data_IF_084998306469
#
_entry.id   IF_084998306469
#
_cell.length_a   1.000
_cell.length_b   1.000
_cell.length_c   1.000
_cell.angle_alpha   90.00
_cell.angle_beta   90.00
_cell.angle_gamma   90.00
#
_symmetry.space_group_name_H-M   'P 1'
#
loop_
_entity.id
_entity.type
_entity.pdbx_description
1 polymer ?
#
# COMPACT_ATOMS: atom_id res chain seq x y z
N UNK A 1 10.09 14.84 19.27
CA UNK A 1 9.71 14.48 17.99
C UNK A 1 8.89 15.58 17.33
N UNK A 2 8.52 15.78 16.23
CA UNK A 2 7.66 16.47 15.10
C UNK A 2 8.16 15.61 13.55
N UNK A 3 6.61 15.34 13.24
CA UNK A 3 6.45 14.65 11.71
C UNK A 3 6.87 16.35 10.45
N UNK A 4 7.06 15.93 9.62
CA UNK A 4 8.01 17.25 9.18
C UNK A 4 7.84 17.25 7.46
N UNK A 5 7.42 15.72 6.63
CA UNK A 5 7.37 15.40 5.67
C UNK A 5 6.38 13.87 5.82
N UNK A 6 5.13 14.15 4.55
CA UNK A 6 4.56 12.54 4.24
C UNK A 6 4.61 12.83 2.85
N UNK A 7 5.22 11.20 2.28
CA UNK A 7 5.36 10.91 1.32
C UNK A 7 4.06 9.81 0.70
N UNK A 8 3.75 9.89 0.21
CA UNK A 8 2.53 8.90 -0.70
C UNK A 8 3.05 7.86 -1.77
N UNK A 9 3.06 6.57 -1.45
CA UNK A 9 3.48 5.75 -2.61
C UNK A 9 1.88 5.07 -3.02
N UNK A 10 2.24 5.00 -4.41
CA UNK A 10 0.98 3.86 -4.90
C UNK A 10 2.20 2.81 -5.63
N UNK A 11 2.27 1.45 -5.26
CA UNK A 11 2.71 0.36 -5.37
C UNK A 11 1.88 -0.43 -5.89
N UNK A 12 2.03 -1.35 -7.21
CA UNK A 12 1.30 -2.40 -7.85
C UNK A 12 1.50 -3.76 -6.97
N UNK A 13 0.81 -4.10 -6.62
CA UNK A 13 0.67 -5.95 -6.27
C UNK A 13 1.29 -6.38 -7.25
N UNK A 14 1.91 -7.60 -6.85
CA UNK A 14 2.23 -8.99 -7.59
C UNK A 14 0.91 -9.59 -7.94
N UNK A 15 0.79 -10.36 -9.01
CA UNK A 15 -0.27 -11.03 -9.12
C UNK A 15 0.09 -12.32 -8.59
N UNK A 16 -1.07 -12.87 -8.44
CA UNK A 16 -0.74 -14.28 -7.66
C UNK A 16 -0.84 -15.61 -9.74
N UNK A 17 0.71 -16.15 -9.95
CA UNK A 17 1.01 -16.87 -10.83
C UNK A 17 0.23 -17.67 -10.80
N UNK A 18 -0.65 -18.37 -9.82
CA UNK A 18 -0.77 -19.86 -9.05
C UNK A 18 -2.40 -19.63 -9.76
N UNK A 19 -2.82 -18.78 -8.90
CA UNK A 19 -4.41 -18.05 -9.11
C UNK A 19 -5.26 -17.44 -9.80
N UNK A 20 -4.05 -17.07 -11.11
CA UNK A 20 -4.63 -15.47 -12.40
C UNK A 20 -4.86 -14.17 -11.06
N UNK A 21 -4.98 -14.16 -9.72
CA UNK A 21 -5.36 -12.41 -9.36
C UNK A 21 -4.64 -12.07 -8.86
N UNK A 22 -4.60 -11.34 -8.00
CA UNK A 22 -3.81 -10.11 -7.19
C UNK A 22 -4.59 -10.55 -5.42
N UNK A 23 -3.66 -11.46 -4.61
CA UNK A 23 -4.32 -11.55 -3.65
C UNK A 23 -4.17 -10.30 -2.55
N UNK A 24 -5.61 -9.70 -2.33
CA UNK A 24 -5.30 -8.32 -1.19
C UNK A 24 -5.53 -6.95 -1.85
N UNK A 25 -5.71 -6.93 -3.26
CA UNK A 25 -5.89 -5.97 -4.46
C UNK A 25 -4.53 -5.81 -5.33
N UNK A 26 -5.52 -5.02 -6.39
CA UNK A 26 -3.70 -4.54 -7.53
C UNK A 26 -3.03 -3.54 -6.82
N UNK A 27 -3.31 -2.90 -6.25
CA UNK A 27 -2.39 -1.56 -6.14
C UNK A 27 -2.49 -1.57 -4.00
N UNK A 28 -1.56 -1.03 -3.63
CA UNK A 28 -1.23 -0.47 -2.28
C UNK A 28 -0.54 1.11 -1.89
N UNK A 29 -1.69 1.72 -0.99
CA UNK A 29 -1.00 2.62 -0.77
C UNK A 29 -0.24 2.73 0.74
N UNK A 30 1.09 3.22 0.38
CA UNK A 30 2.08 3.36 1.41
C UNK A 30 1.63 5.15 2.21
N UNK A 31 2.06 5.20 3.12
CA UNK A 31 2.60 6.34 3.94
C UNK A 31 3.83 6.20 3.95
N UNK A 32 5.17 7.06 4.12
CA UNK A 32 5.75 7.49 4.58
C UNK A 32 6.52 8.85 5.20
N UNK A 33 6.62 8.65 6.83
CA UNK A 33 6.19 9.83 7.58
C UNK A 33 7.92 9.92 8.11
N UNK A 34 8.22 11.05 8.35
CA UNK A 34 9.84 11.95 8.52
C UNK A 34 9.82 12.78 9.39
N UNK A 35 10.60 12.63 10.46
CA UNK A 35 10.52 13.40 11.59
C UNK A 35 11.96 14.17 11.59
N UNK A 36 11.76 15.21 12.25
CA UNK A 36 12.82 16.36 12.28
C UNK A 36 14.15 15.68 13.31
N UNK A 37 13.48 15.21 14.39
CA UNK A 37 15.06 13.88 14.62
C UNK A 37 15.82 12.89 13.70
N UNK A 38 14.91 12.63 12.14
CA UNK A 38 15.26 11.92 11.25
C UNK A 38 15.05 10.61 11.88
N UNK A 39 14.01 9.88 12.38
CA UNK A 39 13.70 9.06 12.47
C UNK A 39 11.91 9.14 11.26
N UNK A 40 12.40 7.52 10.65
CA UNK A 40 11.51 7.20 9.15
C UNK A 40 10.39 6.16 9.84
N UNK A 41 8.87 6.37 9.37
CA UNK A 41 8.09 5.34 9.62
C UNK A 41 7.26 5.32 8.38
N UNK A 42 7.32 4.07 8.24
CA UNK A 42 5.83 3.45 7.10
C UNK A 42 4.96 2.52 7.72
N UNK A 43 3.94 3.11 6.84
CA UNK A 43 2.18 2.87 7.14
C UNK A 43 1.94 2.58 6.05
N UNK A 44 0.79 1.18 6.11
CA UNK A 44 -0.49 1.53 5.13
C UNK A 44 -2.07 2.03 4.89
N UNK A 45 -2.41 2.53 4.46
CA UNK A 45 -3.84 3.05 4.14
C UNK A 45 -4.45 1.86 3.60
N UNK A 46 -5.06 1.52 4.34
CA UNK A 46 -6.12 0.10 3.56
C UNK A 46 -7.13 0.47 2.68
N UNK A 47 -7.27 0.58 1.38
CA UNK A 47 -8.27 1.19 0.52
C UNK A 47 -9.28 0.41 0.15
N UNK A 48 -9.21 -1.06 -0.11
CA UNK A 48 -10.17 -1.95 0.10
C UNK A 48 -9.82 -3.04 -0.74
N UNK A 49 -10.07 -4.19 -0.44
CA UNK A 49 -10.11 -5.53 -1.69
C UNK A 49 -11.17 -5.12 -2.66
N UNK A 50 -10.39 -5.40 -3.69
CA UNK A 50 -11.36 -5.48 -4.75
C UNK A 50 -11.82 -7.12 -4.86
N UNK A 51 -12.97 -7.10 -4.66
CA UNK A 51 -13.82 -8.39 -5.13
C UNK A 51 -13.52 -8.25 -6.56
N UNK A 52 -13.58 -9.62 -7.18
CA UNK A 52 -12.96 -9.23 -8.78
C UNK A 52 -14.68 -9.68 -9.08
N UNK A 53 -15.47 -9.07 -9.82
CA UNK A 53 -16.69 -9.21 -10.54
C UNK A 53 -16.64 -11.03 -11.67
N UNK A 54 -15.44 -11.35 -11.71
CA UNK A 54 -15.75 -12.13 -13.35
C UNK A 54 -15.13 -13.08 -12.71
N UNK A 55 -15.12 -13.75 -11.21
CA UNK A 55 -14.65 -14.82 -10.66
C UNK A 55 -15.78 -14.82 -9.48
N UNK A 56 -17.16 -15.01 -9.75
CA UNK A 56 -18.52 -15.83 -9.19
C UNK A 56 -19.23 -16.53 -9.60
#
# INVERSE_FOLDING_TARGET
VKITEVKTMVIQNEEDKARKHFVGGRYFLFLQIFTDEGIVGLGERVVGNYIDPEHI
#
